data_IF_100986160732
#
_entry.id   IF_100986160732
#
_cell.length_a   1.000
_cell.length_b   1.000
_cell.length_c   1.000
_cell.angle_alpha   90.00
_cell.angle_beta   90.00
_cell.angle_gamma   90.00
#
_symmetry.space_group_name_H-M   'P 1'
#
loop_
_entity.id
_entity.type
_entity.pdbx_description
1 polymer ?
#
# COMPACT_ATOMS: atom_id res chain seq x y z
N UNK A 1 20.06 -6.42 41.32
CA UNK A 1 19.84 -7.52 40.43
C UNK A 1 18.65 -6.85 39.78
N UNK A 2 18.78 -6.68 38.55
CA UNK A 2 17.73 -7.23 37.15
C UNK A 2 16.76 -5.48 37.20
N UNK A 3 16.90 -4.97 36.19
CA UNK A 3 17.03 -4.65 34.56
C UNK A 3 15.67 -4.91 33.88
N UNK A 4 15.13 -4.36 33.52
CA UNK A 4 14.19 -4.18 32.46
C UNK A 4 12.51 -3.37 32.73
N UNK A 5 12.04 -2.53 31.88
CA UNK A 5 12.42 -2.10 30.31
C UNK A 5 11.37 -1.03 29.89
N UNK A 6 11.97 -0.17 29.96
CA UNK A 6 11.16 0.93 28.66
C UNK A 6 10.09 0.35 27.81
N UNK A 7 8.97 0.40 28.06
CA UNK A 7 8.35 0.20 26.37
C UNK A 7 7.12 1.15 26.22
N UNK A 8 7.35 2.28 26.10
CA UNK A 8 6.73 3.29 25.25
C UNK A 8 6.24 3.04 24.02
N UNK A 9 5.04 2.24 23.99
CA UNK A 9 3.94 2.14 23.05
C UNK A 9 3.04 2.86 22.42
N UNK A 10 3.20 3.75 23.26
CA UNK A 10 2.42 5.47 23.04
C UNK A 10 2.32 6.33 22.14
N UNK A 11 3.29 6.06 21.29
CA UNK A 11 4.04 7.38 20.71
C UNK A 11 4.58 6.76 18.54
N UNK A 12 4.41 5.65 18.72
CA UNK A 12 4.77 4.99 17.72
C UNK A 12 3.11 4.53 16.63
N UNK A 13 2.18 4.86 17.14
CA UNK A 13 0.75 4.44 16.12
C UNK A 13 0.87 5.59 15.07
N UNK A 14 0.82 6.85 15.57
CA UNK A 14 1.09 7.90 14.47
C UNK A 14 1.80 7.42 12.75
N UNK A 15 2.83 6.87 13.31
CA UNK A 15 3.50 6.87 11.47
C UNK A 15 3.05 5.60 10.79
N UNK A 16 2.73 4.57 11.77
CA UNK A 16 1.86 3.64 10.36
C UNK A 16 0.53 3.78 10.16
N UNK A 17 -0.19 4.36 10.87
CA UNK A 17 -1.37 5.03 10.50
C UNK A 17 -1.27 5.45 9.07
N UNK A 18 -0.02 6.67 9.11
CA UNK A 18 -0.02 7.73 8.35
C UNK A 18 0.48 7.21 7.09
N UNK A 19 1.64 6.26 7.20
CA UNK A 19 2.14 5.23 6.01
C UNK A 19 0.80 4.62 5.08
N UNK A 20 -0.11 4.08 6.30
CA UNK A 20 -1.15 3.17 5.50
C UNK A 20 -2.41 4.16 4.68
N UNK A 21 -2.30 5.24 5.35
CA UNK A 21 -3.67 6.37 5.15
C UNK A 21 -2.53 7.06 3.60
N UNK A 22 -1.46 7.35 3.53
CA UNK A 22 -1.38 7.73 2.53
C UNK A 22 -0.69 6.65 0.97
N UNK A 23 -0.83 5.72 1.02
CA UNK A 23 -0.27 4.27 0.59
C UNK A 23 -2.10 3.58 0.23
N UNK A 24 -3.07 4.60 1.26
CA UNK A 24 -4.50 3.95 0.72
C UNK A 24 -5.00 2.92 0.56
N UNK A 25 -4.16 1.80 1.18
CA UNK A 25 -4.48 0.17 1.29
C UNK A 25 -5.90 0.13 2.30
N UNK A 26 -6.66 -0.63 1.75
CA UNK A 26 -8.12 -0.93 2.52
C UNK A 26 -8.58 -2.35 1.80
N UNK A 27 -9.38 -2.85 2.64
CA UNK A 27 -9.71 -4.40 2.37
C UNK A 27 -11.34 -3.44 1.50
N UNK A 28 -11.67 -3.96 0.62
CA UNK A 28 -12.85 -3.99 -0.51
C UNK A 28 -14.43 -4.58 0.20
N UNK A 29 -13.38 -5.97 0.45
CA UNK A 29 -14.60 -6.96 0.82
C UNK A 29 -14.32 -7.21 2.23
N UNK A 30 -15.23 -8.24 3.18
CA UNK A 30 -14.73 -8.58 4.45
C UNK A 30 -14.23 -9.78 3.94
N UNK A 31 -13.31 -9.96 5.13
CA UNK A 31 -12.29 -11.05 4.91
C UNK A 31 -11.05 -10.63 3.68
N UNK A 32 -10.91 -9.42 3.18
CA UNK A 32 -9.93 -9.21 2.61
C UNK A 32 -10.12 -9.95 1.23
N UNK A 33 -11.15 -10.13 0.58
CA UNK A 33 -10.78 -10.71 -0.83
C UNK A 33 -10.74 -10.00 -1.83
N UNK A 34 -11.18 -8.89 -1.66
CA UNK A 34 -10.06 -7.59 -2.09
C UNK A 34 -9.93 -6.75 -1.85
N UNK A 35 -8.90 -5.86 -2.63
CA UNK A 35 -7.97 -4.80 -1.84
C UNK A 35 -8.25 -4.01 -2.56
N UNK A 36 -8.19 -2.28 -1.95
CA UNK A 36 -8.58 -1.04 -2.77
C UNK A 36 -7.34 -0.75 -2.20
N UNK A 37 -7.01 0.34 -3.22
CA UNK A 37 -5.31 0.82 -3.12
C UNK A 37 -5.81 2.13 -3.09
N UNK A 38 -5.51 3.83 -2.96
CA UNK A 38 -6.20 4.72 -3.09
C UNK A 38 -4.38 6.16 -2.87
N UNK A 39 -3.77 5.86 -3.45
CA UNK A 39 -2.44 6.62 -2.85
C UNK A 39 -2.19 7.72 -3.28
N UNK A 40 -2.02 8.86 -2.23
CA UNK A 40 -2.00 9.84 -2.18
C UNK A 40 -0.79 10.19 -2.86
N UNK A 41 -0.82 10.74 -4.24
CA UNK A 41 0.62 11.41 -4.74
C UNK A 41 0.71 12.70 -4.83
N UNK A 42 0.07 13.77 -4.35
CA UNK A 42 0.30 14.59 -4.09
C UNK A 42 1.09 15.27 -2.94
N UNK A 43 1.15 14.17 -1.81
CA UNK A 43 1.64 14.32 -0.40
C UNK A 43 2.85 14.05 -0.83
N UNK A 44 3.74 13.34 -1.10
CA UNK A 44 5.42 12.80 -1.58
C UNK A 44 5.77 12.71 -3.02
N UNK A 45 6.61 13.13 -3.78
CA UNK A 45 7.16 12.96 -4.58
C UNK A 45 7.43 11.37 -4.98
N UNK A 46 7.93 10.91 -3.88
CA UNK A 46 8.68 9.65 -3.79
C UNK A 46 7.90 8.92 -2.31
N UNK A 47 7.69 7.65 -2.22
CA UNK A 47 7.35 6.65 -1.18
C UNK A 47 7.50 4.90 -1.89
N UNK A 48 7.51 4.93 -0.35
CA UNK A 48 7.82 3.04 -0.25
C UNK A 48 7.31 2.85 1.18
N UNK A 49 6.46 2.03 0.97
CA UNK A 49 5.84 1.55 2.05
C UNK A 49 5.63 -0.09 1.99
N UNK A 50 5.61 -0.18 3.43
CA UNK A 50 4.92 -1.70 3.91
C UNK A 50 4.01 -1.88 3.97
N UNK A 51 2.46 -2.69 3.90
CA UNK A 51 1.57 -2.54 4.80
C UNK A 51 1.15 -4.11 4.96
N UNK A 52 1.14 -3.99 5.69
CA UNK A 52 0.43 -5.32 7.03
C UNK A 52 -1.02 -5.80 6.16
N UNK A 53 -1.31 -7.09 5.55
CA UNK A 53 -2.29 -7.26 4.79
C UNK A 53 -3.34 -8.61 6.35
N UNK A 54 -4.67 -8.14 6.34
CA UNK A 54 -5.79 -8.70 7.01
C UNK A 54 -6.02 -10.08 6.57
N UNK A 55 -6.99 -10.68 7.44
CA UNK A 55 -7.97 -11.44 6.92
C UNK A 55 -7.70 -12.73 6.33
N UNK A 56 -8.06 -13.34 4.63
CA UNK A 56 -7.62 -13.90 4.25
C UNK A 56 -6.41 -13.85 3.69
N UNK A 57 -5.52 -12.93 3.60
CA UNK A 57 -4.43 -12.46 3.23
C UNK A 57 -3.41 -12.53 4.25
N UNK A 58 -3.73 -12.37 4.69
CA UNK A 58 -2.60 -12.47 6.24
C UNK A 58 -1.92 -13.81 6.21
N UNK A 59 -0.56 -13.85 6.61
CA UNK A 59 0.60 -12.77 6.86
C UNK A 59 1.11 -11.81 5.72
N UNK A 60 -0.22 -11.35 4.68
CA UNK A 60 0.60 -11.17 3.41
C UNK A 60 0.92 -9.48 3.77
N UNK A 61 2.32 -9.11 2.75
CA UNK A 61 2.28 -8.30 3.23
C UNK A 61 1.97 -6.99 1.77
N UNK A 62 1.27 -6.04 1.32
CA UNK A 62 1.27 -4.97 0.26
C UNK A 62 2.34 -4.05 0.24
N UNK A 63 3.59 -4.17 -0.74
CA UNK A 63 4.44 -3.44 -0.85
C UNK A 63 4.31 -2.20 -1.76
N UNK A 64 4.32 -0.71 -1.58
CA UNK A 64 3.48 0.26 -2.39
C UNK A 64 5.12 1.22 -2.89
N UNK A 65 4.76 1.56 -3.62
CA UNK A 65 6.43 2.10 -4.51
C UNK A 65 5.80 3.46 -5.53
N UNK A 66 6.26 4.63 -5.16
CA UNK A 66 5.46 5.33 -6.25
C UNK A 66 7.14 6.31 -6.44
N UNK A 67 7.45 6.84 -7.54
CA UNK A 67 8.16 7.72 -7.84
C UNK A 67 7.96 9.03 -8.48
N UNK A 68 8.03 9.89 -8.44
CA UNK A 68 8.20 11.17 -9.81
C UNK A 68 9.00 11.36 -10.07
N UNK A 69 9.43 11.35 -11.07
CA UNK A 69 10.53 11.87 -11.73
C UNK A 69 11.03 13.67 -11.95
N UNK A 70 11.90 14.21 -11.06
CA UNK A 70 11.97 15.35 -11.15
C UNK A 70 12.08 16.01 -12.52
N UNK A 71 11.00 17.24 -12.75
CA UNK A 71 10.77 18.31 -13.74
C UNK A 71 10.20 17.63 -15.24
N UNK A 72 9.41 16.21 -14.86
CA UNK A 72 8.69 15.46 -15.44
C UNK A 72 7.30 15.47 -14.54
N UNK A 73 6.22 15.06 -15.55
CA UNK A 73 4.54 14.90 -14.64
C UNK A 73 4.67 13.44 -14.49
N UNK A 74 5.41 12.67 -14.90
CA UNK A 74 5.78 11.16 -14.82
C UNK A 74 5.52 10.56 -13.92
N UNK A 75 4.63 9.98 -12.78
CA UNK A 75 4.35 9.08 -12.01
C UNK A 75 4.76 7.41 -12.50
N UNK A 76 5.32 7.16 -11.89
CA UNK A 76 5.57 5.32 -11.56
C UNK A 76 5.28 5.02 -10.49
N UNK A 77 4.28 3.96 -10.54
CA UNK A 77 3.51 3.40 -9.20
C UNK A 77 3.80 2.10 -9.77
N UNK A 78 4.15 0.98 -8.08
CA UNK A 78 4.15 -0.13 -8.18
C UNK A 78 3.83 -1.06 -6.36
N UNK A 79 2.66 -1.37 -6.82
CA UNK A 79 2.34 -2.60 -5.91
C UNK A 79 2.29 -3.93 -6.12
N UNK A 80 3.29 -4.10 -5.20
CA UNK A 80 3.85 -5.76 -5.19
C UNK A 80 2.78 -6.86 -4.07
N UNK A 81 2.28 -7.62 -3.87
CA UNK A 81 1.46 -8.34 -2.73
C UNK A 81 2.50 -9.76 -2.45
N UNK A 82 3.22 -9.80 -1.43
CA UNK A 82 4.34 -11.13 -0.57
C UNK A 82 3.19 -11.81 0.00
N UNK A 83 3.80 -12.64 0.50
CA UNK A 83 3.81 -13.45 1.85
C UNK A 83 2.22 -14.26 1.93
N UNK A 84 1.60 -13.91 0.75
CA UNK A 84 0.09 -14.65 1.32
C UNK A 84 -0.48 -15.71 0.56
N UNK A 85 -0.99 -16.41 1.42
CA UNK A 85 -1.14 -18.15 1.61
C UNK A 85 -2.36 -18.30 0.66
N UNK A 86 -2.89 -16.98 -0.30
CA UNK A 86 -3.75 -17.50 -1.40
C UNK A 86 -3.49 -17.91 -2.46
N UNK A 87 -3.47 -18.97 -3.21
CA UNK A 87 -2.87 -19.21 -4.25
C UNK A 87 -3.30 -18.41 -6.00
N UNK A 88 -5.15 -18.15 -5.84
CA UNK A 88 -6.07 -17.48 -6.28
C UNK A 88 -5.38 -16.26 -7.12
N UNK A 89 -5.80 -15.58 -8.07
CA UNK A 89 -5.37 -13.96 -8.30
C UNK A 89 -6.09 -13.41 -7.54
N UNK A 90 -5.71 -12.38 -6.57
CA UNK A 90 -5.63 -11.38 -5.86
C UNK A 90 -6.31 -9.85 -6.57
N UNK A 91 -8.00 -10.07 -6.69
CA UNK A 91 -8.60 -8.76 -7.02
C UNK A 91 -8.12 -7.06 -6.30
N UNK A 92 -7.48 -6.20 -7.07
CA UNK A 92 -6.94 -4.84 -6.51
C UNK A 92 -7.61 -3.81 -7.33
N UNK A 93 -7.93 -2.92 -6.93
CA UNK A 93 -8.46 -1.79 -7.33
C UNK A 93 -7.74 -0.45 -6.96
N UNK A 94 -7.26 0.10 -7.95
CA UNK A 94 -6.56 0.95 -7.68
C UNK A 94 -6.86 2.62 -8.38
N UNK A 95 -6.94 3.39 -7.29
CA UNK A 95 -7.54 4.07 -7.76
C UNK A 95 -6.10 5.77 -8.47
N UNK A 96 -6.49 5.77 -9.20
CA UNK A 96 -5.58 6.51 -10.23
C UNK A 96 -5.74 8.02 -10.80
N UNK A 97 -4.94 9.13 -11.15
CA UNK A 97 -5.76 9.98 -11.33
C UNK A 97 -6.52 9.75 -12.24
N UNK A 98 -6.17 9.20 -13.67
CA UNK A 98 -7.29 8.88 -14.48
C UNK A 98 -8.62 8.17 -14.56
N UNK A 99 -8.50 7.68 -13.18
CA UNK A 99 -9.79 6.67 -12.77
C UNK A 99 -9.64 5.49 -11.74
N UNK A 100 -10.78 5.12 -11.61
CA UNK A 100 -10.60 3.55 -10.69
C UNK A 100 -10.64 2.24 -11.87
N UNK A 101 -9.16 1.73 -11.73
CA UNK A 101 -8.88 0.69 -12.51
C UNK A 101 -9.30 -0.71 -11.70
N UNK A 102 -9.56 -1.90 -12.03
CA UNK A 102 -9.75 -3.29 -11.83
C UNK A 102 -8.51 -3.96 -12.12
N UNK A 103 -8.00 -4.67 -11.35
CA UNK A 103 -6.92 -5.40 -11.36
C UNK A 103 -6.81 -6.85 -10.73
N UNK A 104 -5.86 -7.64 -11.49
CA UNK A 104 -6.06 -9.28 -11.19
C UNK A 104 -4.67 -9.69 -10.75
N UNK A 105 -3.85 -9.67 -9.93
CA UNK A 105 -2.47 -10.45 -9.77
C UNK A 105 -1.84 -9.93 -8.37
N UNK A 106 -0.55 -10.22 -8.24
CA UNK A 106 0.22 -9.74 -6.82
C UNK A 106 0.80 -8.44 -7.73
N UNK A 107 1.72 -8.61 -8.82
CA UNK A 107 3.17 -7.15 -8.60
C UNK A 107 1.73 -6.75 -10.03
N UNK A 108 1.66 -5.37 -9.93
CA UNK A 108 1.27 -4.73 -10.89
C UNK A 108 2.19 -3.29 -10.56
N UNK A 109 2.48 -2.74 -11.35
CA UNK A 109 2.96 -1.25 -12.35
C UNK A 109 2.27 -0.28 -13.26
N UNK A 110 2.21 0.49 -12.99
CA UNK A 110 1.58 1.63 -13.31
C UNK A 110 2.57 3.04 -13.83
N UNK A 111 2.39 3.23 -15.15
CA UNK A 111 3.25 4.45 -15.22
C UNK A 111 1.89 5.86 -15.81
N UNK A 112 1.75 6.70 -15.33
CA UNK A 112 0.74 8.00 -15.99
C UNK A 112 1.41 9.22 -15.81
N UNK A 113 0.55 10.59 -15.74
CA UNK A 113 1.29 11.69 -16.41
C UNK A 113 0.13 12.26 -14.72
N UNK A 114 0.57 13.27 -14.21
CA UNK A 114 -0.28 13.89 -13.38
C UNK A 114 -0.76 14.84 -13.82
N UNK A 115 -2.10 15.70 -13.90
CA UNK A 115 -2.18 16.93 -14.47
C UNK A 115 -1.82 18.44 -13.43
#
# INVERSE_FOLDING_TARGET
MSQLGARTRWSSVPLYEFKTEVAGIKPLEPGWGAISCAPRFNLFSEFDAKVALGGELAPGIARIIWSREGGTHELSLSIALQDIPVEDPIRVSVELPSGVEEHFGRDLTFNFQLE
#
